data_IF_265229316849
#
_entry.id   IF_265229316849
#
_cell.length_a   1.000
_cell.length_b   1.000
_cell.length_c   1.000
_cell.angle_alpha   90.00
_cell.angle_beta   90.00
_cell.angle_gamma   90.00
#
_symmetry.space_group_name_H-M   'P 1'
#
loop_
_entity.id
_entity.type
_entity.pdbx_description
1 polymer ?
#
# COMPACT_ATOMS: atom_id res chain seq x y z
N UNK A 1 -20.25 -12.10 33.60
CA UNK A 1 -19.18 -10.96 32.59
C UNK A 1 -18.44 -11.41 31.33
N UNK A 2 -18.98 -10.55 30.30
CA UNK A 2 -18.50 -11.33 28.91
C UNK A 2 -16.92 -10.11 29.19
N UNK A 3 -15.75 -10.90 29.41
CA UNK A 3 -15.23 -10.01 28.95
C UNK A 3 -14.77 -9.47 27.66
N UNK A 4 -14.54 -8.08 27.10
CA UNK A 4 -14.24 -7.73 25.93
C UNK A 4 -13.08 -8.35 26.10
N UNK A 5 -12.70 -9.03 24.45
CA UNK A 5 -11.19 -9.27 24.28
C UNK A 5 -10.67 -7.75 23.76
N UNK A 6 -9.36 -7.72 24.74
CA UNK A 6 -7.99 -6.99 24.71
C UNK A 6 -7.67 -6.97 23.35
N UNK A 7 -7.37 -5.56 22.71
CA UNK A 7 -6.96 -5.88 21.76
C UNK A 7 -5.35 -6.01 21.84
N UNK A 8 -4.83 -6.73 21.02
CA UNK A 8 -3.50 -7.56 21.17
C UNK A 8 -2.63 -6.53 20.30
N UNK A 9 -1.29 -6.22 20.60
CA UNK A 9 -0.40 -5.57 20.00
C UNK A 9 0.46 -6.13 19.62
N UNK A 10 0.69 -5.95 18.20
CA UNK A 10 2.00 -7.29 17.17
C UNK A 10 2.47 -5.96 16.09
N UNK A 11 4.34 -6.21 15.81
CA UNK A 11 4.63 -5.90 14.86
C UNK A 11 4.27 -6.55 13.66
N UNK A 12 3.94 -5.31 12.50
CA UNK A 12 3.18 -5.29 11.25
C UNK A 12 3.84 -6.25 10.62
N UNK A 13 5.29 -6.62 10.37
CA UNK A 13 5.78 -7.45 9.96
C UNK A 13 5.85 -8.90 9.87
N UNK A 14 5.12 -9.42 11.56
CA UNK A 14 4.37 -10.57 11.71
C UNK A 14 3.45 -11.16 11.33
N UNK A 15 2.57 -10.24 11.23
CA UNK A 15 1.29 -10.83 10.66
C UNK A 15 0.86 -10.11 9.12
N UNK A 16 2.20 -9.96 8.05
CA UNK A 16 2.22 -9.84 6.97
C UNK A 16 3.15 -10.86 5.74
N UNK A 17 2.78 -10.70 4.51
CA UNK A 17 3.76 -11.13 3.86
C UNK A 17 4.01 -9.51 3.02
N UNK A 18 5.28 -9.44 2.93
CA UNK A 18 5.94 -8.37 2.38
C UNK A 18 6.78 -8.15 1.13
N UNK A 19 6.61 -7.60 0.17
CA UNK A 19 7.88 -7.36 -0.78
C UNK A 19 7.97 -6.05 -1.33
N UNK A 20 9.09 -5.64 -1.66
CA UNK A 20 9.28 -4.64 -3.04
C UNK A 20 9.94 -4.99 -4.34
N UNK A 21 9.30 -3.91 -4.76
CA UNK A 21 9.98 -4.41 -6.84
C UNK A 21 11.42 -4.12 -7.03
N UNK A 22 11.16 -3.54 -8.73
CA UNK A 22 12.56 -3.02 -8.63
C UNK A 22 12.35 -2.71 -10.49
N UNK A 23 12.65 -1.42 -10.29
CA UNK A 23 12.66 -1.02 -11.82
C UNK A 23 13.90 -1.23 -12.87
N UNK A 24 13.12 -1.71 -14.33
CA UNK A 24 14.07 -2.20 -15.30
C UNK A 24 14.43 -1.17 -16.04
N UNK A 25 15.85 -1.70 -16.19
CA UNK A 25 16.94 -0.31 -17.09
C UNK A 25 16.52 0.04 -18.19
N UNK A 26 16.32 1.42 -17.77
CA UNK A 26 15.22 2.59 -18.33
C UNK A 26 16.29 2.83 -19.97
N UNK A 27 16.97 2.38 -19.76
CA UNK A 27 18.39 2.37 -21.48
C UNK A 27 18.12 0.86 -22.40
N UNK A 28 17.46 0.14 -22.01
CA UNK A 28 16.56 -0.81 -22.91
C UNK A 28 15.49 -1.07 -23.05
N UNK A 29 14.99 -0.46 -24.41
CA UNK A 29 13.22 0.09 -24.75
C UNK A 29 13.25 -0.93 -25.16
N UNK A 30 12.92 -2.58 -25.43
CA UNK A 30 12.53 -3.58 -25.04
C UNK A 30 11.99 -4.13 -24.14
N UNK A 31 12.08 -3.50 -23.02
CA UNK A 31 11.47 -3.87 -21.54
C UNK A 31 10.41 -3.17 -21.68
N UNK A 32 9.91 -2.03 -21.91
CA UNK A 32 9.05 -1.02 -21.91
C UNK A 32 8.08 -1.34 -23.43
N UNK A 33 6.51 -0.69 -23.12
CA UNK A 33 5.51 -0.91 -24.34
C UNK A 33 4.87 -2.67 -24.33
N UNK A 34 5.03 -3.01 -23.66
CA UNK A 34 3.82 -4.35 -23.74
C UNK A 34 3.07 -4.25 -23.07
N UNK A 35 2.57 -5.53 -22.39
CA UNK A 35 0.91 -5.55 -21.79
C UNK A 35 0.35 -5.63 -19.76
N UNK A 36 1.93 -5.39 -19.38
CA UNK A 36 2.08 -5.73 -18.05
C UNK A 36 2.47 -4.13 -17.54
N UNK A 37 1.03 -3.53 -16.93
CA UNK A 37 1.11 -2.26 -16.18
C UNK A 37 2.46 -2.15 -15.21
N UNK A 38 2.98 -1.22 -15.09
CA UNK A 38 3.72 -0.99 -14.54
C UNK A 38 3.55 0.24 -13.23
N UNK A 39 3.29 -0.30 -12.47
CA UNK A 39 2.91 0.73 -11.16
C UNK A 39 3.98 1.45 -10.63
N UNK A 40 3.86 2.96 -10.66
CA UNK A 40 4.98 3.95 -9.97
C UNK A 40 4.20 4.22 -8.68
N UNK A 41 5.18 4.68 -7.65
CA UNK A 41 5.10 5.11 -6.35
C UNK A 41 3.78 6.11 -6.46
N UNK A 42 3.39 7.49 -7.35
CA UNK A 42 2.65 8.00 -7.81
C UNK A 42 1.33 7.70 -8.53
N UNK A 43 1.27 6.18 -8.25
CA UNK A 43 0.20 5.76 -9.34
C UNK A 43 -1.06 4.79 -8.26
N UNK A 44 0.05 4.55 -7.23
CA UNK A 44 -0.69 3.63 -6.16
C UNK A 44 -1.85 3.58 -6.09
N UNK A 45 -2.84 4.80 -6.02
CA UNK A 45 -4.33 4.56 -6.15
C UNK A 45 -5.09 4.84 -7.57
N UNK A 46 -4.34 4.73 -8.61
CA UNK A 46 -4.80 4.84 -9.71
C UNK A 46 -5.39 3.33 -10.62
N UNK A 47 -6.41 3.52 -11.17
CA UNK A 47 -6.94 2.61 -12.15
C UNK A 47 -5.92 1.92 -13.54
N UNK A 48 -5.21 2.61 -13.51
CA UNK A 48 -4.52 2.86 -14.69
C UNK A 48 -3.22 3.45 -14.44
N UNK A 49 -1.94 2.67 -15.34
CA UNK A 49 -0.50 3.19 -14.90
C UNK A 49 -0.40 3.97 -16.59
N UNK A 50 0.87 4.95 -16.52
CA UNK A 50 1.35 5.95 -17.86
C UNK A 50 2.34 4.58 -18.47
N UNK A 51 2.92 3.39 -18.00
CA UNK A 51 3.90 2.82 -18.40
C UNK A 51 3.51 1.47 -18.29
N UNK A 52 4.27 0.58 -19.18
CA UNK A 52 3.65 -0.92 -19.18
C UNK A 52 5.50 -1.60 -19.43
N UNK A 53 4.97 -2.74 -18.83
CA UNK A 53 6.27 -3.84 -19.25
C UNK A 53 6.53 -4.83 -19.83
N UNK A 54 7.01 -5.26 -20.89
CA UNK A 54 7.59 -6.84 -21.33
C UNK A 54 7.40 -7.76 -20.62
N UNK A 55 7.05 -9.12 -21.03
CA UNK A 55 7.44 -9.64 -20.47
C UNK A 55 8.70 -10.40 -20.16
N UNK A 56 9.93 -9.67 -21.29
CA UNK A 56 11.41 -9.55 -21.22
C UNK A 56 11.63 -8.63 -19.88
N UNK A 57 11.29 -7.49 -20.47
CA UNK A 57 11.32 -6.45 -19.02
C UNK A 57 11.16 -6.72 -17.43
N UNK A 58 10.00 -7.74 -17.49
CA UNK A 58 9.37 -8.32 -16.08
C UNK A 58 10.52 -9.68 -15.76
N UNK A 59 11.03 -10.27 -16.49
CA UNK A 59 11.78 -11.37 -16.23
C UNK A 59 13.31 -11.06 -16.13
N UNK A 60 13.82 -9.66 -16.89
CA UNK A 60 15.63 -9.26 -16.44
C UNK A 60 15.72 -8.62 -15.79
N UNK A 61 14.39 -8.34 -14.90
CA UNK A 61 14.49 -6.92 -13.80
C UNK A 61 14.17 -7.81 -12.18
N UNK A 62 14.18 -6.82 -11.31
CA UNK A 62 13.91 -6.85 -10.03
C UNK A 62 12.37 -6.47 -9.89
N UNK A 63 11.35 -6.34 -10.84
CA UNK A 63 9.92 -5.79 -10.55
C UNK A 63 9.52 -7.11 -10.31
N UNK A 64 8.69 -7.15 -9.13
CA UNK A 64 7.57 -7.79 -8.97
C UNK A 64 6.55 -7.49 -9.12
N UNK A 65 5.11 -8.73 -9.12
CA UNK A 65 3.89 -8.82 -9.64
C UNK A 65 3.17 -8.46 -8.21
N UNK A 66 2.13 -7.86 -8.79
CA UNK A 66 0.78 -7.09 -7.67
C UNK A 66 0.06 -7.47 -8.04
N UNK A 67 -1.33 -8.11 -7.40
CA UNK A 67 -2.61 -8.57 -7.61
C UNK A 67 -3.45 -6.95 -7.17
N UNK A 68 -4.72 -6.92 -7.78
CA UNK A 68 -5.84 -5.88 -7.35
C UNK A 68 -6.06 -6.41 -6.00
N UNK A 69 -6.43 -5.69 -4.97
CA UNK A 69 -6.29 -6.27 -3.50
C UNK A 69 -5.27 -6.13 -2.47
N UNK A 70 -4.08 -6.05 -3.22
CA UNK A 70 -2.75 -6.03 -2.14
C UNK A 70 -2.68 -4.36 -1.92
N UNK A 71 -2.28 -4.83 -0.51
CA UNK A 71 -2.22 -2.97 0.17
C UNK A 71 -0.46 -2.23 -0.52
N UNK A 72 -0.35 -1.22 -1.30
CA UNK A 72 0.72 -0.53 -1.62
C UNK A 72 0.97 0.42 -0.76
N UNK A 73 2.27 0.48 -0.31
CA UNK A 73 2.81 1.44 0.46
C UNK A 73 3.92 2.47 -0.26
N UNK A 74 4.33 3.26 -0.38
CA UNK A 74 5.32 4.07 -1.08
C UNK A 74 6.24 4.21 0.07
N UNK A 75 7.47 3.87 -0.71
CA UNK A 75 8.15 4.29 0.25
C UNK A 75 9.45 5.34 0.67
N UNK A 76 9.37 5.53 -0.46
CA UNK A 76 10.44 7.72 -0.59
C UNK A 76 9.26 8.28 -1.71
N UNK A 77 10.10 9.53 -2.22
CA UNK A 77 9.74 10.59 -2.74
C UNK A 77 8.70 11.18 -2.56
N UNK A 78 7.96 12.03 -3.12
CA UNK A 78 6.95 13.09 -2.57
C UNK A 78 5.73 12.39 -2.26
N UNK A 79 5.52 11.04 -2.42
CA UNK A 79 4.53 9.81 -2.25
C UNK A 79 4.65 9.65 -0.98
N UNK A 80 6.09 9.67 -0.69
CA UNK A 80 6.30 8.05 0.79
C UNK A 80 5.30 8.96 2.01
N UNK A 81 5.02 7.64 2.54
CA UNK A 81 3.93 7.07 3.59
C UNK A 81 2.60 6.85 2.93
N UNK A 82 2.47 7.55 1.74
CA UNK A 82 1.06 7.18 0.85
C UNK A 82 0.57 5.84 1.17
N UNK A 83 -0.67 4.90 0.74
CA UNK A 83 -0.57 3.47 0.87
C UNK A 83 -2.19 3.88 0.30
N UNK A 84 -2.31 2.82 -0.41
CA UNK A 84 -3.74 2.37 -1.01
C UNK A 84 -3.87 0.70 -1.34
N UNK A 85 -5.28 0.15 -1.73
CA UNK A 85 -5.31 -1.10 -2.08
C UNK A 85 -5.32 -0.74 -3.71
N UNK A 86 -4.44 -1.66 -4.26
CA UNK A 86 -4.38 -1.99 -5.91
C UNK A 86 -5.82 -1.81 -6.29
N UNK A 87 -6.01 -1.45 -7.47
CA UNK A 87 -7.15 -1.23 -7.79
C UNK A 87 -6.64 -2.54 -9.72
N UNK A 88 -5.40 -2.45 -9.92
CA UNK A 88 -4.84 -3.32 -11.08
C UNK A 88 -4.27 -4.65 -10.85
N UNK A 89 -4.28 -5.14 -11.37
CA UNK A 89 -2.73 -6.56 -11.34
C UNK A 89 -1.31 -5.24 -12.51
N UNK A 90 -0.30 -5.65 -11.98
CA UNK A 90 0.67 -4.80 -12.51
C UNK A 90 2.19 -5.09 -11.28
N UNK A 91 3.17 -4.61 -12.09
CA UNK A 91 4.64 -5.01 -11.50
C UNK A 91 4.43 -3.62 -10.90
N UNK A 92 5.65 -3.87 -9.88
CA UNK A 92 5.94 -2.37 -8.73
C UNK A 92 7.50 -2.13 -9.29
N UNK A 93 8.03 -0.94 -8.78
CA UNK A 93 9.13 -0.52 -8.92
C UNK A 93 9.53 -0.74 -7.16
N UNK A 94 10.68 -0.57 -6.80
CA UNK A 94 11.44 -0.34 -5.24
C UNK A 94 10.73 0.54 -4.45
N UNK A 95 10.65 1.96 -4.93
CA UNK A 95 9.68 2.80 -4.54
C UNK A 95 8.34 2.26 -3.74
N UNK A 96 7.62 1.01 -3.92
CA UNK A 96 6.49 0.59 -3.24
C UNK A 96 7.06 -0.75 -2.51
N UNK A 97 6.59 -0.93 -1.29
CA UNK A 97 5.99 -2.31 -0.79
C UNK A 97 4.94 -2.82 -0.61
N UNK A 98 4.74 -3.82 -1.30
CA UNK A 98 3.55 -4.78 -1.18
C UNK A 98 3.30 -5.24 -0.08
N UNK A 99 2.30 -5.01 0.41
CA UNK A 99 1.60 -5.71 2.07
C UNK A 99 0.58 -6.82 1.44
N UNK A 100 0.66 -7.80 1.65
CA UNK A 100 -0.61 -9.23 1.89
C UNK A 100 -0.70 -9.58 3.35
N UNK A 101 -1.77 -9.13 4.05
CA UNK A 101 -2.20 -9.70 5.25
C UNK A 101 -1.86 -11.39 5.49
N UNK A 102 -1.91 -11.98 6.67
CA UNK A 102 -1.77 -13.29 6.95
C UNK A 102 -3.80 -13.28 6.96
N UNK A 103 -3.88 -14.84 7.29
CA UNK A 103 -5.43 -15.06 7.26
C UNK A 103 -5.70 -14.57 9.05
N UNK A 104 -6.69 -13.94 8.99
CA UNK A 104 -6.79 -13.50 10.45
C UNK A 104 -6.59 -11.98 10.54
N UNK A 105 -5.90 -10.98 9.57
CA UNK A 105 -5.39 -9.89 9.76
C UNK A 105 -6.23 -8.94 8.21
N UNK A 106 -7.17 -8.18 8.51
CA UNK A 106 -8.33 -7.56 7.53
C UNK A 106 -7.15 -6.53 6.85
N UNK A 107 -7.30 -6.29 5.23
CA UNK A 107 -6.25 -5.33 4.55
C UNK A 107 -7.50 -3.62 4.73
N UNK A 108 -8.15 -4.24 4.60
CA UNK A 108 -9.25 -2.78 5.01
C UNK A 108 -8.79 -1.68 6.54
N UNK A 109 -8.67 -2.80 7.34
CA UNK A 109 -8.22 -2.58 9.19
C UNK A 109 -7.02 -1.72 8.51
N UNK A 110 -5.96 -2.52 8.23
CA UNK A 110 -4.53 -1.93 8.09
C UNK A 110 -4.36 -1.09 7.22
N UNK A 111 -5.42 -0.80 5.90
CA UNK A 111 -5.07 0.28 5.08
C UNK A 111 -5.23 1.55 5.85
N UNK A 112 -6.96 1.16 6.43
CA UNK A 112 -7.00 2.58 7.72
C UNK A 112 -5.78 3.19 8.53
N UNK A 113 -5.37 2.22 9.02
CA UNK A 113 -4.52 2.15 10.52
C UNK A 113 -2.70 3.02 9.53
N UNK A 114 -2.82 2.63 8.69
CA UNK A 114 -1.42 3.05 8.03
C UNK A 114 -1.75 4.26 7.35
N UNK A 115 -2.78 4.66 7.20
CA UNK A 115 -3.26 6.33 6.70
C UNK A 115 -3.38 6.86 7.88
N UNK A 116 -4.15 6.32 8.79
CA UNK A 116 -3.84 7.21 9.91
C UNK A 116 -2.70 7.42 10.82
N UNK A 117 -1.49 6.48 10.61
CA UNK A 117 -0.20 7.19 11.33
C UNK A 117 0.98 7.82 10.20
N UNK A 118 0.16 8.03 8.85
CA UNK A 118 1.13 8.35 7.86
C UNK A 118 1.81 9.57 8.09
N UNK A 119 1.18 10.58 8.72
CA UNK A 119 1.92 12.06 9.38
C UNK A 119 3.41 11.57 10.56
N UNK A 120 2.22 10.34 11.80
CA UNK A 120 3.29 10.34 12.86
C UNK A 120 4.62 9.71 12.31
N UNK A 121 4.38 8.97 11.52
CA UNK A 121 5.61 8.01 10.44
C UNK A 121 6.40 8.88 9.77
N UNK A 122 6.11 9.94 8.87
CA UNK A 122 7.06 10.61 8.64
C UNK A 122 7.42 11.47 9.47
N UNK A 123 7.13 12.19 10.29
CA UNK A 123 7.40 12.57 11.49
C UNK A 123 8.77 12.31 11.97
N UNK A 124 8.72 10.93 12.16
CA UNK A 124 9.97 10.22 12.92
C UNK A 124 10.64 9.88 12.74
N UNK A 125 10.32 9.21 11.34
CA UNK A 125 11.47 8.62 10.18
C UNK A 125 12.00 9.55 9.20
N UNK A 126 11.63 10.32 8.47
CA UNK A 126 11.68 11.44 7.36
C UNK A 126 12.41 12.60 7.82
N UNK A 127 11.35 13.26 8.75
CA UNK A 127 12.13 14.56 9.57
C UNK A 127 13.00 14.11 10.81
N UNK A 128 13.11 13.28 11.21
CA UNK A 128 13.67 12.60 11.95
C UNK A 128 15.41 12.15 11.66
N UNK A 129 15.87 12.01 10.18
CA UNK A 129 17.06 12.00 10.08
C UNK A 129 17.59 10.93 9.06
N UNK A 130 16.66 10.18 8.80
CA UNK A 130 16.89 8.92 8.00
C UNK A 130 16.35 9.29 6.39
N UNK A 131 15.81 10.38 6.31
CA UNK A 131 15.61 10.70 4.68
C UNK A 131 14.51 9.83 3.94
N UNK A 132 14.62 8.59 3.79
CA UNK A 132 13.04 7.97 3.21
C UNK A 132 12.98 6.78 4.30
N UNK A 133 11.58 6.10 3.83
CA UNK A 133 11.05 4.83 4.81
C UNK A 133 11.95 3.63 3.88
N UNK A 134 11.48 2.77 4.53
CA UNK A 134 12.41 1.33 4.30
C UNK A 134 11.22 -0.22 4.77
N UNK A 135 10.99 -0.95 4.07
CA UNK A 135 10.32 -2.23 4.23
C UNK A 135 10.91 -2.46 5.62
N UNK A 136 11.98 -2.38 6.25
CA UNK A 136 12.15 -2.57 7.56
C UNK A 136 11.53 -1.92 8.76
N UNK A 137 11.70 -0.63 8.49
CA UNK A 137 10.34 0.42 9.34
C UNK A 137 9.12 0.31 9.28
N UNK A 138 8.74 -0.09 7.86
CA UNK A 138 7.03 -0.46 7.52
C UNK A 138 6.69 -1.56 8.57
N UNK A 139 7.98 -2.88 8.50
CA UNK A 139 7.41 -4.04 9.27
C UNK A 139 7.61 -3.75 10.28
N UNK A 140 8.66 -2.91 11.09
CA UNK A 140 9.18 -2.59 12.74
C UNK A 140 7.51 -2.02 13.38
N UNK A 141 6.77 -1.39 12.89
CA UNK A 141 5.41 -0.85 13.23
C UNK A 141 4.49 -1.25 13.94
N UNK A 142 4.34 -1.14 15.28
CA UNK A 142 3.40 -1.74 15.78
C UNK A 142 1.92 -1.35 16.21
N UNK A 143 1.17 -2.34 16.00
CA UNK A 143 -0.14 -1.77 15.74
C UNK A 143 -1.02 -2.67 16.87
N UNK A 144 -1.91 -2.37 17.10
CA UNK A 144 -3.02 -2.97 18.57
C UNK A 144 -4.14 -3.44 17.21
N UNK A 145 -3.85 -4.64 16.90
CA UNK A 145 -5.32 -5.46 16.32
C UNK A 145 -6.03 -5.48 17.59
N UNK A 146 -7.55 -5.53 17.05
CA UNK A 146 -8.91 -6.16 17.51
C UNK A 146 -8.73 -7.64 16.69
N UNK A 147 -9.77 -8.53 17.15
CA UNK A 147 -10.66 -9.60 16.91
C UNK A 147 -10.52 -9.18 15.28
N UNK A 148 -10.76 -10.25 14.33
CA UNK A 148 -10.34 -10.22 12.82
C UNK A 148 -11.82 -9.86 12.51
N UNK A 149 -13.16 -10.28 13.34
CA UNK A 149 -14.81 -9.80 12.75
C UNK A 149 -14.54 -8.57 13.24
N UNK A 150 -14.37 -7.75 14.08
CA UNK A 150 -13.99 -6.55 14.63
C UNK A 150 -13.05 -5.69 13.67
N UNK A 151 -12.16 -6.32 13.19
CA UNK A 151 -10.87 -5.43 12.10
C UNK A 151 -11.87 -5.21 11.08
N UNK A 152 -12.51 -6.61 10.71
CA UNK A 152 -13.41 -6.56 9.21
C UNK A 152 -14.89 -5.04 9.38
N UNK A 153 -14.99 -5.15 10.52
CA UNK A 153 -16.29 -3.82 10.84
C UNK A 153 -15.90 -2.93 10.82
N UNK A 154 -14.72 -2.32 11.19
CA UNK A 154 -14.09 -1.44 11.38
C UNK A 154 -13.74 -0.98 10.11
N UNK A 155 -12.53 -1.65 9.45
CA UNK A 155 -12.35 -1.10 7.99
C UNK A 155 -13.18 -1.14 7.08
N UNK A 156 -14.63 -1.98 6.92
CA UNK A 156 -16.06 -1.53 6.44
C UNK A 156 -16.12 -0.60 6.39
N UNK A 157 -16.51 -0.14 7.81
CA UNK A 157 -16.86 1.30 8.40
C UNK A 157 -16.45 2.54 7.74
N UNK A 158 -15.01 2.60 7.73
CA UNK A 158 -14.21 3.68 7.46
C UNK A 158 -14.27 3.83 5.56
N UNK A 159 -13.67 1.94 4.94
CA UNK A 159 -14.22 2.05 3.25
C UNK A 159 -15.57 3.19 3.47
N UNK A 160 -16.24 2.50 3.56
CA UNK A 160 -17.77 3.49 3.57
C UNK A 160 -17.95 4.50 3.46
N UNK A 161 -17.24 5.44 4.35
CA UNK A 161 -17.22 6.88 4.84
C UNK A 161 -16.09 7.18 3.69
N UNK A 162 -14.94 7.31 3.24
CA UNK A 162 -14.09 7.13 2.21
C UNK A 162 -15.05 7.32 0.93
N UNK A 163 -15.59 6.51 0.58
CA UNK A 163 -16.53 5.92 -0.41
C UNK A 163 -17.84 7.33 -0.76
N UNK A 164 -18.27 7.71 0.56
CA UNK A 164 -19.03 8.95 0.83
C UNK A 164 -18.55 10.10 0.38
N UNK A 165 -17.08 10.41 1.37
CA UNK A 165 -16.27 11.46 0.84
C UNK A 165 -15.83 12.03 -0.34
N UNK A 166 -15.26 10.99 -1.31
CA UNK A 166 -14.76 10.79 -2.46
C UNK A 166 -16.61 10.88 -3.55
N UNK A 167 -17.49 10.82 -3.31
CA UNK A 167 -19.00 11.14 -4.12
C UNK A 167 -18.95 11.98 -3.76
N UNK A 168 -19.12 12.42 -2.63
CA UNK A 168 -19.31 14.26 -2.51
C UNK A 168 -18.48 15.18 -3.02
N UNK A 169 -17.08 14.61 -3.11
CA UNK A 169 -16.44 15.97 -3.95
C UNK A 169 -16.39 15.82 -5.37
N UNK A 170 -16.60 15.06 -5.64
CA UNK A 170 -17.21 14.15 -7.44
C UNK A 170 -18.32 15.03 -7.88
N UNK A 171 -19.76 15.70 -7.18
CA UNK A 171 -20.73 16.15 -7.21
C UNK A 171 -20.11 17.85 -7.79
N UNK A 172 -20.82 18.54 -8.97
CA UNK A 172 -20.58 19.30 -9.37
C UNK A 172 -20.81 20.79 -8.69
N UNK A 173 -20.00 21.45 -8.43
CA UNK A 173 -20.92 22.95 -7.61
C UNK A 173 -21.81 23.23 -8.12
N UNK A 174 -23.07 22.99 -7.65
CA UNK A 174 -24.19 23.81 -8.27
C UNK A 174 -24.05 25.39 -7.91
N UNK A 175 -23.63 25.51 -9.32
CA UNK A 175 -23.61 27.56 -9.11
C UNK A 175 -25.34 27.67 -8.94
#
# INVERSE_FOLDING_TARGET
MVSTPAWEQRKLGDVINSFSGGTPSASNVSYYGGNIPFIRSGEIKSETTELYLTEEGLQDSSAKLVEAGDILYALYGATSGEVAISRINGAINQAILAIRPYPGYSSKFLLQWLQLQKESIIEKYIQGGQGNLSGAIVKGLTIDFAQSIEQDKIGTLFDYFDNLISLHQRAPSSC
#
